data_IF_865460405491
#
_entry.id   IF_865460405491
#
_cell.length_a   1.000
_cell.length_b   1.000
_cell.length_c   1.000
_cell.angle_alpha   90.00
_cell.angle_beta   90.00
_cell.angle_gamma   90.00
#
_symmetry.space_group_name_H-M   'P 1'
#
loop_
_entity.id
_entity.type
_entity.pdbx_description
1 polymer ?
#
# COMPACT_ATOMS: atom_id res chain seq x y z
N UNK A 1 1.04 -1.67 -5.48
CA UNK A 1 -0.30 -2.78 -6.09
C UNK A 1 -1.28 -2.78 -6.72
N UNK A 2 -1.38 -3.52 -7.68
CA UNK A 2 -2.27 -3.09 -8.65
C UNK A 2 -3.92 -2.40 -8.58
N UNK A 3 -4.09 -1.35 -9.39
CA UNK A 3 -5.23 -0.42 -8.93
C UNK A 3 -6.54 -1.58 -9.51
N UNK A 4 -7.58 -1.86 -8.11
CA UNK A 4 -8.56 -2.24 -8.82
C UNK A 4 -9.40 -1.48 -9.27
N UNK A 5 -10.49 -2.49 -10.25
CA UNK A 5 -11.44 -1.19 -11.49
C UNK A 5 -11.35 -0.59 -10.91
N UNK A 6 -12.43 -0.53 -10.16
CA UNK A 6 -13.55 0.27 -9.41
C UNK A 6 -12.66 1.27 -8.59
N UNK A 7 -11.60 1.63 -8.38
CA UNK A 7 -10.76 2.46 -8.07
C UNK A 7 -10.25 3.42 -9.18
N UNK A 8 -10.05 3.16 -10.16
CA UNK A 8 -9.69 4.04 -11.77
C UNK A 8 -10.24 5.06 -11.94
N UNK A 9 -11.53 5.64 -11.73
CA UNK A 9 -11.72 6.49 -11.48
C UNK A 9 -11.05 7.90 -10.37
N UNK A 10 -10.54 7.60 -9.58
CA UNK A 10 -10.28 7.97 -8.37
C UNK A 10 -8.45 8.49 -8.57
N UNK A 11 -8.09 7.94 -9.85
CA UNK A 11 -6.94 8.55 -10.43
C UNK A 11 -6.71 9.36 -11.72
N UNK A 12 -5.80 10.20 -11.88
CA UNK A 12 -5.87 11.13 -13.07
C UNK A 12 -5.87 9.73 -14.64
N UNK A 13 -6.37 10.74 -15.42
CA UNK A 13 -6.08 10.63 -16.51
C UNK A 13 -4.80 9.58 -17.20
N UNK A 14 -3.87 10.69 -16.81
CA UNK A 14 -1.98 10.19 -17.11
C UNK A 14 -1.80 9.55 -16.20
N UNK A 15 -1.92 8.64 -15.16
CA UNK A 15 -1.94 7.89 -13.99
C UNK A 15 -0.35 7.32 -14.44
N UNK A 16 -0.50 6.54 -15.97
CA UNK A 16 0.10 5.55 -15.99
C UNK A 16 1.41 6.14 -16.64
N UNK A 17 1.71 7.65 -17.30
CA UNK A 17 2.61 8.22 -17.63
C UNK A 17 3.83 8.98 -15.84
N UNK A 18 2.50 9.17 -14.97
CA UNK A 18 3.14 9.39 -13.83
C UNK A 18 3.94 8.45 -12.85
N UNK A 19 3.02 7.23 -13.38
CA UNK A 19 3.58 5.99 -12.46
C UNK A 19 4.85 5.72 -13.30
N UNK A 20 5.31 5.86 -14.75
CA UNK A 20 6.15 5.77 -14.90
C UNK A 20 7.54 6.68 -14.82
N UNK A 21 6.92 7.56 -14.46
CA UNK A 21 7.78 8.93 -14.33
C UNK A 21 8.56 8.48 -12.97
N UNK A 22 7.71 8.35 -12.00
CA UNK A 22 8.19 7.97 -10.78
C UNK A 22 9.29 6.50 -10.61
N UNK A 23 8.55 5.80 -11.21
CA UNK A 23 9.16 4.07 -10.98
C UNK A 23 10.41 4.22 -12.08
N UNK A 24 10.73 4.82 -13.23
CA UNK A 24 11.82 4.47 -13.98
C UNK A 24 12.48 5.47 -14.40
N UNK A 25 11.86 7.09 -14.76
CA UNK A 25 12.79 8.39 -14.90
C UNK A 25 13.38 8.79 -13.43
N UNK A 26 12.65 8.96 -12.46
CA UNK A 26 12.70 9.73 -11.26
C UNK A 26 13.44 8.59 -10.40
N UNK A 27 13.13 7.52 -9.86
CA UNK A 27 14.04 6.24 -9.18
C UNK A 27 14.61 4.97 -10.29
N UNK A 28 14.64 5.31 -11.28
CA UNK A 28 16.23 4.43 -12.20
C UNK A 28 15.37 3.38 -12.22
N UNK A 29 14.45 2.70 -11.92
CA UNK A 29 13.64 1.17 -11.82
C UNK A 29 14.30 0.46 -10.01
N UNK A 30 14.53 1.82 -9.58
CA UNK A 30 14.89 1.22 -8.29
C UNK A 30 14.17 1.23 -6.53
N UNK A 31 13.78 0.62 -6.17
CA UNK A 31 12.96 0.61 -4.77
C UNK A 31 13.21 2.17 -4.06
N UNK A 32 12.84 3.30 -3.95
CA UNK A 32 13.15 4.34 -3.31
C UNK A 32 12.61 4.35 -1.54
N UNK A 33 12.14 3.03 -0.97
CA UNK A 33 11.91 3.08 0.39
C UNK A 33 13.70 2.76 1.24
N UNK A 34 13.18 4.12 2.29
CA UNK A 34 14.79 4.15 3.23
C UNK A 34 14.43 3.21 4.28
N UNK A 35 13.31 2.45 4.79
CA UNK A 35 12.98 2.00 6.15
C UNK A 35 11.85 2.62 6.41
N UNK A 36 10.85 3.48 5.87
CA UNK A 36 9.42 4.37 6.24
C UNK A 36 8.38 2.40 5.66
N UNK A 37 8.68 1.59 5.25
CA UNK A 37 8.44 0.37 5.02
C UNK A 37 7.63 -0.42 6.42
N UNK A 38 8.62 -0.16 7.22
CA UNK A 38 8.45 -0.89 8.50
C UNK A 38 8.86 -2.62 8.62
N UNK A 39 9.72 -3.23 7.45
CA UNK A 39 9.92 -4.29 7.58
C UNK A 39 11.39 -4.72 8.13
N UNK A 40 12.00 -4.01 8.77
CA UNK A 40 13.19 -4.21 9.44
C UNK A 40 14.65 -4.76 8.90
N UNK A 41 14.61 -4.81 6.93
CA UNK A 41 15.20 -5.85 6.43
C UNK A 41 16.31 -5.22 5.94
N UNK A 42 16.46 -3.98 5.76
CA UNK A 42 17.69 -3.23 4.97
C UNK A 42 17.86 -1.49 6.05
N UNK A 43 19.59 -1.36 6.33
CA UNK A 43 19.41 -0.55 6.85
C UNK A 43 19.83 0.80 6.04
N UNK A 44 19.40 0.84 5.37
CA UNK A 44 19.18 2.45 4.15
C UNK A 44 17.90 1.99 3.11
N UNK A 45 18.37 2.39 1.97
CA UNK A 45 17.72 2.35 0.47
C UNK A 45 17.25 0.96 0.26
N UNK A 46 16.19 0.33 0.54
CA UNK A 46 16.09 -0.93 -0.39
C UNK A 46 16.77 -1.14 -1.43
N UNK A 47 17.46 -2.34 -1.28
CA UNK A 47 18.73 -3.04 -2.53
C UNK A 47 17.68 -3.60 -4.06
N UNK A 48 16.58 -3.78 -4.04
CA UNK A 48 15.72 -4.02 -4.75
C UNK A 48 15.55 -3.22 -6.04
N UNK A 49 15.61 -3.64 -7.15
CA UNK A 49 15.79 -3.32 -8.68
C UNK A 49 14.26 -4.13 -9.20
N UNK A 50 13.98 -3.31 -10.34
CA UNK A 50 12.62 -3.90 -10.77
C UNK A 50 13.49 -4.98 -11.80
N UNK A 51 12.27 -6.10 -11.92
CA UNK A 51 12.79 -7.35 -12.53
C UNK A 51 14.02 -8.10 -11.90
N UNK A 52 14.48 -7.76 -11.34
CA UNK A 52 15.55 -8.44 -10.40
C UNK A 52 15.01 -9.93 -9.27
N UNK A 53 15.75 -10.41 -9.38
CA UNK A 53 15.62 -11.45 -7.69
C UNK A 53 15.49 -9.94 -6.15
N UNK A 54 14.12 -10.56 -5.82
CA UNK A 54 13.82 -10.15 -4.59
C UNK A 54 15.04 -10.11 -3.22
N UNK A 55 15.64 -9.38 -2.71
CA UNK A 55 16.38 -9.72 -1.53
C UNK A 55 15.73 -10.47 -0.48
N UNK A 56 16.09 -11.71 0.11
CA UNK A 56 15.48 -12.33 0.87
C UNK A 56 14.81 -13.42 0.64
N UNK A 57 13.37 -13.15 -0.20
CA UNK A 57 12.76 -14.30 -1.44
C UNK A 57 13.32 -14.80 -2.21
N UNK A 58 14.38 -13.73 -3.03
CA UNK A 58 14.24 -14.62 -4.64
C UNK A 58 13.15 -14.16 -5.96
N UNK A 59 11.78 -13.89 -4.96
CA UNK A 59 10.66 -13.61 -6.05
C UNK A 59 11.27 -12.13 -7.07
N UNK A 60 10.50 -12.30 -7.97
CA UNK A 60 10.66 -11.52 -8.98
C UNK A 60 10.02 -10.16 -8.31
N UNK A 61 11.31 -8.80 -8.44
CA UNK A 61 10.78 -7.59 -8.01
C UNK A 61 10.05 -6.54 -9.22
N UNK A 62 8.58 -6.40 -8.36
CA UNK A 62 7.65 -5.50 -9.38
C UNK A 62 7.85 -4.12 -8.47
N UNK A 63 8.32 -2.98 -9.00
CA UNK A 63 7.64 -1.79 -9.16
C UNK A 63 6.78 -1.15 -9.02
N UNK A 64 6.04 -0.59 -8.17
CA UNK A 64 4.70 0.10 -8.32
C UNK A 64 4.74 1.38 -7.34
N UNK A 65 3.98 2.43 -7.86
CA UNK A 65 4.03 3.55 -6.90
C UNK A 65 3.05 3.84 -5.73
N UNK A 66 3.75 4.08 -4.88
CA UNK A 66 2.96 4.37 -3.66
C UNK A 66 2.21 5.97 -3.24
N UNK A 67 1.04 5.73 -2.46
CA UNK A 67 1.19 7.35 -2.14
C UNK A 67 1.48 7.20 -0.63
N UNK A 68 1.95 8.16 0.08
CA UNK A 68 2.24 7.98 1.29
C UNK A 68 1.56 8.35 2.73
N UNK A 69 0.47 9.17 1.91
CA UNK A 69 -0.80 9.14 2.65
C UNK A 69 -2.23 8.21 2.32
N UNK A 70 -1.99 7.16 1.12
CA UNK A 70 -3.06 6.61 1.45
C UNK A 70 -4.51 6.89 0.07
N UNK A 71 -3.94 8.11 -0.47
CA UNK A 71 -5.07 9.16 -1.17
C UNK A 71 -4.70 8.86 -2.51
N UNK A 72 -4.94 7.86 -3.23
CA UNK A 72 -5.18 7.73 -4.78
C UNK A 72 -5.47 9.44 -5.77
N UNK A 73 -5.77 10.40 -5.27
CA UNK A 73 -6.27 11.45 -5.55
C UNK A 73 -5.07 12.47 -5.43
N UNK A 74 -3.71 12.26 -4.60
CA UNK A 74 -2.71 13.24 -3.74
C UNK A 74 -2.12 12.65 -5.19
N UNK A 75 -1.75 12.78 -6.61
CA UNK A 75 -0.61 12.93 -6.97
C UNK A 75 0.74 13.69 -7.25
N UNK A 76 0.99 14.16 -6.08
CA UNK A 76 2.04 15.12 -5.79
C UNK A 76 3.10 14.22 -5.96
N UNK A 77 4.02 14.56 -6.54
CA UNK A 77 5.76 13.82 -7.13
C UNK A 77 6.14 13.74 -5.22
N UNK A 78 6.05 14.15 -4.26
CA UNK A 78 6.51 14.37 -3.14
C UNK A 78 6.01 13.12 -2.04
N UNK A 79 4.54 13.19 -2.10
CA UNK A 79 3.55 12.38 -2.00
C UNK A 79 3.72 10.80 -2.49
N UNK A 80 4.75 10.76 -3.92
CA UNK A 80 4.78 9.25 -4.65
C UNK A 80 6.04 9.07 -4.47
N UNK A 81 5.88 7.81 -4.15
CA UNK A 81 7.03 6.72 -4.12
C UNK A 81 7.41 5.47 -4.86
N UNK A 82 8.05 5.41 -5.64
CA UNK A 82 8.52 3.87 -5.90
C UNK A 82 8.96 2.96 -4.84
N UNK A 83 7.83 1.75 -4.84
CA UNK A 83 8.36 1.01 -3.97
C UNK A 83 8.12 -0.34 -4.34
N UNK A 84 8.79 -1.21 -4.34
CA UNK A 84 9.03 -2.59 -4.57
C UNK A 84 7.65 -3.50 -4.03
N UNK A 85 7.11 -4.26 -4.32
CA UNK A 85 5.92 -5.34 -3.79
C UNK A 85 6.19 -5.52 -2.72
N UNK A 86 7.25 -6.26 -2.32
CA UNK A 86 7.46 -6.46 -0.77
C UNK A 86 7.45 -5.15 0.60
N UNK A 87 7.92 -3.81 -0.34
CA UNK A 87 8.34 -2.53 0.50
C UNK A 87 6.84 -2.21 0.40
N UNK A 88 6.19 -1.82 -0.30
CA UNK A 88 4.79 -1.47 -0.97
C UNK A 88 3.63 -2.06 -0.04
N UNK A 89 3.45 -3.43 0.27
CA UNK A 89 2.83 -3.89 0.97
C UNK A 89 3.21 -4.33 2.27
N UNK A 90 3.84 -4.38 3.04
CA UNK A 90 4.45 -3.76 4.53
C UNK A 90 3.99 -2.15 5.00
N UNK A 91 4.29 -1.71 3.67
CA UNK A 91 3.91 0.11 4.29
C UNK A 91 2.55 -0.07 4.32
N UNK A 92 1.80 -0.61 3.50
CA UNK A 92 -0.18 -0.83 3.60
C UNK A 92 -0.56 -1.18 4.25
N UNK A 93 0.47 -2.40 5.50
CA UNK A 93 -0.64 -3.24 6.14
C UNK A 93 -1.49 -2.99 6.80
N UNK A 94 -1.77 -1.51 7.77
CA UNK A 94 -1.86 -1.20 8.77
C UNK A 94 -3.68 -0.71 8.01
N UNK A 95 -3.36 0.26 6.62
CA UNK A 95 -4.52 0.55 5.97
C UNK A 95 -5.25 -0.40 5.48
N UNK A 96 -4.61 -1.14 5.08
CA UNK A 96 -4.80 -2.78 4.98
C UNK A 96 -5.85 -3.31 5.53
N UNK A 97 -5.34 -3.42 7.15
CA UNK A 97 -6.25 -4.37 8.16
C UNK A 97 -7.25 -3.29 8.35
N UNK A 98 -7.63 -1.91 8.51
CA UNK A 98 -8.33 -0.94 8.72
C UNK A 98 -9.50 -1.33 7.81
N UNK A 99 -8.64 -0.80 6.76
CA UNK A 99 -9.95 -1.64 5.36
C UNK A 99 -10.52 -2.76 5.43
N UNK A 100 -9.84 -3.95 5.74
CA UNK A 100 -10.43 -5.07 5.94
C UNK A 100 -11.83 -5.32 7.10
N UNK A 101 -11.33 -4.77 8.14
CA UNK A 101 -12.03 -4.55 9.36
C UNK A 101 -13.31 -3.56 8.82
N UNK A 102 -13.47 -2.33 8.50
CA UNK A 102 -14.71 -1.83 8.02
C UNK A 102 -15.56 -2.92 7.02
N UNK A 103 -14.77 -3.01 5.74
CA UNK A 103 -16.04 -4.28 5.02
C UNK A 103 -16.30 -5.14 5.88
N UNK A 104 -15.47 -5.77 6.34
CA UNK A 104 -16.07 -6.98 7.31
C UNK A 104 -17.63 -6.34 8.35
N UNK A 105 -17.54 -5.05 9.15
CA UNK A 105 -18.23 -4.74 9.99
C UNK A 105 -19.48 -4.01 8.80
N UNK A 106 -19.23 -3.66 7.55
CA UNK A 106 -20.61 -3.25 6.96
C UNK A 106 -21.50 -4.30 6.19
N UNK A 107 -20.35 -4.99 6.34
CA UNK A 107 -21.18 -6.92 5.56
C UNK A 107 -22.01 -7.47 6.82
N UNK A 108 -21.48 -7.35 7.79
CA UNK A 108 -22.23 -7.80 9.24
C UNK A 108 -23.26 -6.80 9.65
N UNK A 109 -23.33 -5.38 8.91
CA UNK A 109 -24.29 -5.01 9.51
C UNK A 109 -25.58 -4.83 8.30
N UNK A 110 -24.70 -5.05 7.18
CA UNK A 110 -25.68 -5.24 5.80
C UNK A 110 -26.29 -6.48 6.31
N UNK A 111 -26.07 -7.74 6.51
CA UNK A 111 -26.32 -9.15 6.67
C UNK A 111 -27.51 -9.00 8.22
N UNK A 112 -27.69 -7.99 8.80
CA UNK A 112 -28.45 -7.79 9.66
C UNK A 112 -28.09 -8.07 11.32
N UNK A 113 -26.49 -8.39 11.28
CA UNK A 113 -25.82 -9.14 12.67
C UNK A 113 -25.31 -8.03 13.16
N UNK A 114 -26.14 -7.31 14.00
CA UNK A 114 -25.65 -6.76 15.06
C UNK A 114 -24.50 -7.18 16.04
N UNK A 115 -23.69 -6.52 16.07
CA UNK A 115 -22.67 -6.61 17.66
C UNK A 115 -23.18 -6.25 18.88
N UNK A 116 -23.60 -7.22 19.30
CA UNK A 116 -23.73 -6.88 21.13
C UNK A 116 -23.15 -5.86 21.69
N UNK A 117 -23.62 -5.13 22.21
CA UNK A 117 -22.50 -4.07 23.30
C UNK A 117 -21.78 -5.11 24.27
N UNK A 118 -20.64 -5.39 24.45
CA UNK A 118 -20.31 -6.15 25.78
C UNK A 118 -20.85 -5.69 26.90
N UNK A 119 -21.55 -6.57 27.37
CA UNK A 119 -22.31 -6.36 28.67
C UNK A 119 -21.34 -5.78 29.96
N UNK A 120 -21.94 -4.22 30.16
CA UNK A 120 -21.05 -3.92 31.18
C UNK A 120 -21.26 -4.76 32.69
N UNK A 121 -19.82 -5.03 33.02
CA UNK A 121 -19.89 -5.65 33.95
C UNK A 121 -19.69 -4.82 35.60
N UNK A 122 -21.44 -4.32 35.78
CA UNK A 122 -21.86 -4.06 37.16
C UNK A 122 -22.14 -5.01 38.01
N UNK A 123 -21.52 -5.26 38.67
CA UNK A 123 -21.59 -6.86 39.55
C UNK A 123 -21.45 -6.18 40.68
N UNK A 124 -21.71 -5.71 41.60
CA UNK A 124 -21.85 -5.46 42.93
C UNK A 124 -21.30 -4.49 44.29
#
# INVERSE_FOLDING_TARGET
MPIRPENRGRYPANWPEISAEIRFARAQGRCECIGECGRGTHDGRCPNGHGSPAYGTGSRVILTTAHLDHQPENCDPANLRAMCNGCHLHYDKDHHRQTRARTRAAALEAAGQDVLPDGDTDAV
#
